data_IF_556849698496
#
_entry.id   IF_556849698496
#
_cell.length_a   1.000
_cell.length_b   1.000
_cell.length_c   1.000
_cell.angle_alpha   90.00
_cell.angle_beta   90.00
_cell.angle_gamma   90.00
#
_symmetry.space_group_name_H-M   'P 1'
#
loop_
_entity.id
_entity.type
_entity.pdbx_description
1 polymer ?
#
# COMPACT_ATOMS: atom_id res chain seq x y z
N UNK A 1 -13.82 -2.91 -19.17
CA UNK A 1 -12.83 -1.96 -19.40
C UNK A 1 -11.87 -1.75 -17.90
N UNK A 2 -12.88 -1.08 -16.83
CA UNK A 2 -12.65 -0.38 -15.87
C UNK A 2 -12.21 -1.67 -15.03
N UNK A 3 -12.46 -2.44 -14.76
CA UNK A 3 -11.62 -3.43 -13.71
C UNK A 3 -10.57 -3.91 -13.77
N UNK A 4 -9.71 -3.55 -15.30
CA UNK A 4 -8.74 -4.26 -15.28
C UNK A 4 -7.82 -2.83 -14.74
N UNK A 5 -8.12 -1.47 -14.94
CA UNK A 5 -7.41 -0.50 -14.60
C UNK A 5 -7.29 0.04 -12.92
N UNK A 6 -8.24 -0.60 -12.22
CA UNK A 6 -8.34 -0.45 -10.57
C UNK A 6 -7.29 -1.80 -10.20
N UNK A 7 -7.66 -2.65 -10.69
CA UNK A 7 -6.21 -4.13 -10.96
C UNK A 7 -4.96 -3.41 -10.72
N UNK A 8 -4.80 -2.63 -12.23
CA UNK A 8 -3.52 -1.91 -12.31
C UNK A 8 -3.00 -1.24 -10.87
N UNK A 9 -3.73 -0.27 -10.73
CA UNK A 9 -3.48 0.80 -9.74
C UNK A 9 -3.53 -0.20 -8.22
N UNK A 10 -4.14 -0.66 -8.07
CA UNK A 10 -3.93 -1.84 -6.79
C UNK A 10 -2.31 -2.31 -7.12
N UNK A 11 -1.50 -2.93 -7.96
CA UNK A 11 -0.75 -3.54 -8.01
C UNK A 11 0.40 -2.56 -7.94
N UNK A 12 -0.03 -1.22 -8.71
CA UNK A 12 1.02 -0.12 -8.67
C UNK A 12 1.22 0.19 -6.68
N UNK A 13 -0.03 0.39 -6.11
CA UNK A 13 0.48 0.94 -5.07
C UNK A 13 0.86 -0.29 -3.77
N UNK A 14 0.85 -1.63 -4.35
CA UNK A 14 1.21 -2.94 -3.46
C UNK A 14 2.83 -2.85 -3.58
N UNK A 15 3.12 -2.55 -4.98
CA UNK A 15 5.01 -2.78 -5.27
C UNK A 15 5.48 -1.73 -4.70
N UNK A 16 4.79 -0.27 -4.44
CA UNK A 16 5.36 0.52 -3.88
C UNK A 16 5.77 0.49 -2.39
N UNK A 17 4.72 -0.13 -1.98
CA UNK A 17 4.58 -0.77 -0.01
C UNK A 17 5.45 -1.50 0.20
N UNK A 18 5.43 -2.41 -0.78
CA UNK A 18 6.63 -3.80 -0.49
C UNK A 18 7.84 -3.27 -0.55
N UNK A 19 8.01 -1.96 -1.69
CA UNK A 19 9.09 -1.28 -1.49
C UNK A 19 9.66 -0.65 -0.04
N UNK A 20 8.88 0.25 0.26
CA UNK A 20 9.27 0.81 1.29
C UNK A 20 9.15 -0.41 2.80
N UNK A 21 8.26 -1.27 2.57
CA UNK A 21 8.69 -2.33 4.00
C UNK A 21 9.60 -2.72 3.76
N UNK A 22 10.34 -3.27 2.34
CA UNK A 22 11.80 -3.48 2.49
C UNK A 22 13.39 -2.89 2.88
N UNK A 23 12.60 -1.47 2.50
CA UNK A 23 13.75 -0.45 3.11
C UNK A 23 13.79 0.05 4.58
N UNK A 24 12.52 -0.33 5.15
CA UNK A 24 12.50 0.30 6.22
C UNK A 24 11.87 -0.71 7.18
N UNK A 25 12.27 -1.89 7.27
CA UNK A 25 11.89 -3.37 7.66
C UNK A 25 11.51 -2.75 9.73
N UNK A 26 12.12 -1.70 9.86
CA UNK A 26 12.03 -1.75 11.28
C UNK A 26 10.89 -1.28 11.89
N UNK A 27 9.82 -0.17 10.55
CA UNK A 27 8.98 0.62 10.92
C UNK A 27 7.72 -0.88 11.08
N UNK A 28 7.61 -1.67 10.49
CA UNK A 28 6.81 -3.18 9.95
C UNK A 28 7.22 -3.90 11.04
N UNK A 29 8.00 -3.86 11.39
CA UNK A 29 8.64 -5.53 12.29
C UNK A 29 8.01 -5.15 14.10
N UNK A 30 8.14 -3.70 13.64
CA UNK A 30 7.15 -3.52 15.76
C UNK A 30 5.69 -4.04 15.62
N UNK A 31 5.29 -4.09 17.06
CA UNK A 31 3.96 -4.79 17.48
C UNK A 31 2.73 -4.13 17.31
N UNK A 32 1.74 -4.81 16.49
CA UNK A 32 0.10 -4.25 16.51
C UNK A 32 -0.22 -2.92 16.34
N UNK A 33 -0.48 -1.82 16.77
CA UNK A 33 -0.64 -0.49 16.43
C UNK A 33 0.18 0.38 16.09
N UNK A 34 1.63 0.62 16.55
CA UNK A 34 2.36 1.09 15.68
C UNK A 34 2.33 0.86 13.91
N UNK A 35 2.37 -0.63 13.95
CA UNK A 35 2.69 -0.95 12.46
C UNK A 35 1.21 -0.42 11.14
N UNK A 36 0.03 -0.85 11.70
CA UNK A 36 -1.29 -0.18 11.56
C UNK A 36 -1.59 1.33 10.69
N UNK A 37 -1.04 2.41 12.41
CA UNK A 37 -0.40 3.38 11.87
C UNK A 37 0.61 4.13 10.69
N UNK A 38 2.02 3.31 10.92
CA UNK A 38 2.80 3.42 9.93
C UNK A 38 2.40 2.84 8.72
N UNK A 39 1.11 2.13 8.26
CA UNK A 39 0.89 1.24 6.99
C UNK A 39 -0.45 2.38 6.70
N UNK A 40 -1.20 2.81 7.81
CA UNK A 40 -2.07 4.03 7.35
C UNK A 40 -1.36 5.75 6.66
N UNK A 41 0.08 5.57 7.29
CA UNK A 41 0.52 6.68 7.15
C UNK A 41 1.24 6.96 5.68
N UNK A 42 2.00 5.63 5.54
CA UNK A 42 2.10 5.62 4.64
C UNK A 42 1.33 5.47 3.07
N UNK A 43 0.12 5.08 3.47
CA UNK A 43 -0.83 5.02 2.04
C UNK A 43 -1.08 6.36 2.00
N UNK A 44 -1.37 7.73 3.20
CA UNK A 44 -1.86 8.80 2.75
C UNK A 44 -0.54 9.31 2.11
N UNK A 45 0.76 9.07 2.66
CA UNK A 45 1.66 9.63 1.61
C UNK A 45 1.38 9.83 0.48
N UNK A 46 0.82 8.32 0.00
CA UNK A 46 1.16 8.22 -1.54
C UNK A 46 -0.07 8.67 -2.11
N UNK A 47 -0.91 8.97 -1.24
CA UNK A 47 -2.61 9.75 -2.01
C UNK A 47 -1.88 11.42 -1.49
N UNK A 48 -1.40 12.02 -1.03
CA UNK A 48 -0.72 13.10 -0.87
C UNK A 48 -0.20 13.54 -1.96
N UNK A 49 0.93 12.71 -2.28
CA UNK A 49 1.76 12.75 -3.46
C UNK A 49 1.86 12.46 -4.72
N UNK A 50 0.04 12.54 -5.14
CA UNK A 50 0.05 11.92 -6.66
C UNK A 50 0.21 13.17 -7.23
N UNK A 51 -0.05 12.49 -8.93
CA UNK A 51 0.32 13.51 -9.80
C UNK A 51 -1.21 14.66 -10.30
N UNK A 52 -1.27 15.06 -11.27
CA UNK A 52 -2.35 15.98 -11.27
C UNK A 52 -3.11 14.16 -12.16
N UNK A 53 -2.29 13.88 -13.62
CA UNK A 53 -2.61 12.41 -14.03
C UNK A 53 -3.52 11.41 -13.16
N UNK A 54 -2.52 10.87 -11.74
CA UNK A 54 -3.30 9.75 -11.10
C UNK A 54 -4.41 10.32 -10.09
N UNK A 55 -4.53 11.80 -10.00
CA UNK A 55 -5.70 12.10 -8.95
C UNK A 55 -6.94 12.08 -10.30
N UNK A 56 -6.70 12.42 -11.19
CA UNK A 56 -8.06 12.59 -12.16
C UNK A 56 -8.13 11.01 -12.75
N UNK A 57 -7.39 9.89 -12.75
CA UNK A 57 -7.31 8.46 -12.78
C UNK A 57 -8.08 8.01 -11.83
N UNK A 58 -7.65 8.20 -10.56
CA UNK A 58 -8.83 7.66 -9.47
C UNK A 58 -9.80 7.83 -9.19
N UNK A 59 -9.96 9.53 -9.51
CA UNK A 59 -11.35 10.28 -9.19
C UNK A 59 -12.45 9.36 -10.46
N UNK A 60 -11.78 9.14 -11.52
CA UNK A 60 -12.90 8.91 -12.24
C UNK A 60 -12.56 7.40 -12.17
N UNK A 61 -11.83 6.27 -11.61
CA UNK A 61 -12.18 5.05 -11.31
C UNK A 61 -13.18 4.76 -10.00
N UNK A 62 -13.41 5.99 -8.96
CA UNK A 62 -14.10 5.73 -7.84
C UNK A 62 -12.70 5.57 -6.81
N UNK A 63 -11.97 5.49 -7.08
CA UNK A 63 -10.58 5.20 -5.91
C UNK A 63 -10.64 6.27 -4.59
N UNK A 64 -10.35 5.76 -3.72
CA UNK A 64 -10.02 6.58 -2.53
C UNK A 64 -9.20 6.61 -1.57
N UNK A 65 -9.06 7.54 -0.32
CA UNK A 65 -8.05 7.08 0.36
C UNK A 65 -7.97 5.59 0.83
N UNK A 66 -8.87 5.42 1.33
CA UNK A 66 -9.70 4.26 1.99
C UNK A 66 -9.19 2.80 1.14
N UNK A 67 -9.09 2.86 -0.05
CA UNK A 67 -8.27 1.86 -1.23
C UNK A 67 -6.84 1.66 -1.27
N UNK A 68 -6.30 3.12 -0.85
CA UNK A 68 -5.17 2.95 -1.10
C UNK A 68 -4.35 2.65 0.66
N UNK A 69 -5.39 2.71 1.60
CA UNK A 69 -4.79 2.12 3.27
C UNK A 69 -5.12 0.18 2.73
N UNK A 70 -6.16 0.27 2.66
CA UNK A 70 -6.65 -0.99 2.50
C UNK A 70 -5.70 -1.87 1.07
N UNK A 71 -4.68 -1.45 0.08
CA UNK A 71 -4.11 -2.19 -0.59
C UNK A 71 -2.53 -2.34 -0.30
N UNK A 72 -2.36 -1.26 0.46
CA UNK A 72 -1.15 -0.76 1.17
C UNK A 72 -1.02 -2.22 2.38
N UNK A 73 -2.15 -2.10 3.18
CA UNK A 73 -2.59 -3.47 3.99
C UNK A 73 -1.81 -4.94 3.89
N UNK A 74 -2.56 -5.49 2.34
CA UNK A 74 -2.90 -6.42 2.07
C UNK A 74 -1.20 -6.74 1.11
N UNK A 75 -0.78 -5.80 0.74
CA UNK A 75 0.75 -6.31 0.54
C UNK A 75 1.42 -5.94 1.56
N UNK A 76 1.32 -5.52 3.09
CA UNK A 76 2.09 -5.79 4.10
C UNK A 76 1.40 -7.24 4.86
N UNK A 77 0.42 -7.52 4.51
CA UNK A 77 0.35 -8.69 4.98
C UNK A 77 0.67 -9.89 4.02
N UNK A 78 0.73 -9.94 2.31
CA UNK A 78 1.52 -10.70 2.09
C UNK A 78 3.22 -10.93 1.96
N UNK A 79 3.72 -9.15 2.21
CA UNK A 79 5.09 -9.43 3.04
C UNK A 79 5.64 -10.03 4.29
N UNK A 80 4.50 -9.97 4.53
CA UNK A 80 4.59 -10.64 6.13
C UNK A 80 4.67 -12.24 6.07
N UNK A 81 3.65 -12.69 5.77
CA UNK A 81 3.54 -14.00 4.95
C UNK A 81 4.61 -14.76 4.25
N UNK A 82 5.48 -14.34 2.73
CA UNK A 82 5.95 -14.60 2.26
C UNK A 82 7.62 -14.61 3.05
N UNK A 83 7.66 -13.84 4.34
CA UNK A 83 8.97 -13.40 5.05
C UNK A 83 8.77 -14.22 6.33
N UNK A 84 7.56 -14.68 7.19
CA UNK A 84 7.13 -15.50 7.96
C UNK A 84 7.52 -17.06 7.54
N UNK A 85 8.16 -17.60 6.51
CA UNK A 85 8.98 -18.82 6.05
C UNK A 85 10.37 -18.19 6.34
N UNK A 86 10.93 -17.23 6.64
CA UNK A 86 12.47 -17.28 6.78
C UNK A 86 12.73 -16.55 8.28
N UNK A 87 11.99 -16.94 9.64
CA UNK A 87 12.19 -16.41 10.66
C UNK A 87 11.64 -17.24 12.11
N UNK A 88 12.46 -18.83 11.13
CA UNK A 88 12.02 -19.97 12.47
C UNK A 88 13.64 -20.24 11.81
#
# INVERSE_FOLDING_TARGET
>A
MAKNNIEHVKNEIQQLAIGNYRSYPQDYETSGTAVIQNIESLAKGYWDSRMDKEITRDERLGISLNDYQQWTKEAYDAFMKANGHSLN
#
